data_IF_805775091036
#
_entry.id   IF_805775091036
#
_cell.length_a   1.000
_cell.length_b   1.000
_cell.length_c   1.000
_cell.angle_alpha   90.00
_cell.angle_beta   90.00
_cell.angle_gamma   90.00
#
_symmetry.space_group_name_H-M   'P 1'
#
loop_
_entity.id
_entity.type
_entity.pdbx_description
1 polymer ?
#
# COMPACT_ATOMS: atom_id res chain seq x y z
N UNK A 1 3.52 3.39 -40.87
CA UNK A 1 4.55 3.72 -39.73
C UNK A 1 4.16 4.19 -38.82
N UNK A 2 3.03 3.32 -37.87
CA UNK A 2 3.23 4.38 -36.33
C UNK A 2 4.10 4.31 -35.62
N UNK A 3 4.29 5.80 -35.16
CA UNK A 3 5.14 6.06 -34.11
C UNK A 3 5.48 5.62 -33.38
N UNK A 4 6.45 5.14 -32.33
CA UNK A 4 6.09 4.16 -30.83
C UNK A 4 6.20 5.72 -29.81
N UNK A 5 5.20 6.10 -29.11
CA UNK A 5 5.38 6.94 -28.32
C UNK A 5 6.18 6.25 -26.72
N UNK A 6 6.94 6.53 -26.73
CA UNK A 6 7.85 6.12 -25.45
C UNK A 6 6.73 7.18 -23.79
N UNK A 7 6.56 6.38 -23.52
CA UNK A 7 5.84 7.32 -22.10
C UNK A 7 6.59 7.58 -20.91
N UNK A 8 7.99 8.17 -21.19
CA UNK A 8 8.53 7.90 -19.81
C UNK A 8 8.76 9.09 -19.19
N UNK A 9 8.22 10.16 -19.65
CA UNK A 9 7.55 11.44 -19.80
C UNK A 9 7.04 11.64 -18.68
N UNK A 10 5.47 10.99 -18.27
CA UNK A 10 4.58 11.38 -17.87
C UNK A 10 4.46 10.72 -16.35
N UNK A 11 5.14 9.54 -16.07
CA UNK A 11 5.26 9.01 -14.85
C UNK A 11 5.26 10.23 -13.72
N UNK A 12 6.32 11.00 -14.28
CA UNK A 12 6.60 12.33 -12.94
C UNK A 12 5.26 12.88 -12.78
N UNK A 13 4.67 13.21 -13.63
CA UNK A 13 3.23 14.22 -13.18
C UNK A 13 2.43 14.08 -12.52
N UNK A 14 1.82 12.17 -12.49
CA UNK A 14 0.92 12.02 -11.35
C UNK A 14 1.46 11.03 -10.15
N UNK A 15 3.13 11.04 -9.85
CA UNK A 15 3.34 10.59 -8.88
C UNK A 15 3.15 11.32 -7.74
N UNK A 16 2.14 10.35 -6.86
CA UNK A 16 1.60 11.12 -5.44
C UNK A 16 1.89 10.42 -4.01
N UNK A 17 2.24 10.61 -3.25
CA UNK A 17 2.36 10.19 -1.59
C UNK A 17 0.87 10.75 -0.83
N UNK A 18 0.08 10.23 -0.45
CA UNK A 18 -0.88 9.91 0.84
C UNK A 18 -0.84 9.43 1.88
N UNK A 19 -1.29 10.23 3.07
CA UNK A 19 -1.36 10.11 4.52
C UNK A 19 -2.61 9.75 4.69
N UNK A 20 -3.30 8.40 5.08
CA UNK A 20 -4.43 8.02 4.92
C UNK A 20 -4.81 7.36 6.38
N UNK A 21 -5.70 7.56 6.49
CA UNK A 21 -6.31 6.69 8.06
C UNK A 21 -6.46 5.73 7.67
N UNK A 22 -5.76 4.54 8.32
CA UNK A 22 -6.69 3.16 8.77
C UNK A 22 -7.25 2.69 9.54
N UNK A 23 -7.54 1.24 9.58
CA UNK A 23 -8.37 0.62 11.07
C UNK A 23 -7.08 0.30 12.02
N UNK A 24 -6.27 0.41 11.80
CA UNK A 24 -5.00 0.43 12.68
C UNK A 24 -4.15 1.55 13.22
N UNK A 25 -3.75 2.38 12.16
CA UNK A 25 -2.95 3.48 12.46
C UNK A 25 -2.63 4.08 11.21
N UNK A 26 -2.35 5.14 11.22
CA UNK A 26 -2.08 6.29 9.59
C UNK A 26 -1.20 5.44 8.97
N UNK A 27 -1.58 5.20 7.52
CA UNK A 27 -0.82 4.73 5.74
C UNK A 27 0.39 6.16 5.66
N UNK A 28 1.43 5.52 5.47
CA UNK A 28 1.98 6.17 4.47
C UNK A 28 1.55 5.26 2.94
N UNK A 29 1.04 6.10 1.58
CA UNK A 29 0.62 5.29 0.73
C UNK A 29 1.20 6.43 -0.37
N UNK A 30 1.59 5.66 -1.64
CA UNK A 30 2.17 6.38 -3.14
C UNK A 30 2.13 5.88 -4.05
N UNK A 31 1.57 6.20 -5.23
CA UNK A 31 1.24 5.75 -6.55
C UNK A 31 1.90 4.37 -6.57
N UNK A 32 1.22 3.66 -7.55
CA UNK A 32 1.89 2.48 -7.92
C UNK A 32 3.18 2.50 -8.54
N UNK A 33 4.40 3.42 -8.43
CA UNK A 33 5.18 3.11 -9.40
C UNK A 33 6.72 3.44 -8.53
N UNK A 34 7.83 3.15 -9.53
CA UNK A 34 9.35 3.38 -8.84
C UNK A 34 9.33 5.18 -8.37
N UNK A 35 8.94 5.74 -8.93
CA UNK A 35 9.34 7.00 -7.81
C UNK A 35 8.31 7.17 -6.55
N UNK A 36 7.53 6.81 -6.69
CA UNK A 36 6.89 6.87 -5.23
C UNK A 36 7.05 5.63 -4.22
N UNK A 37 7.62 4.50 -4.76
CA UNK A 37 8.40 3.43 -4.25
C UNK A 37 9.50 3.95 -3.12
N UNK A 38 10.30 5.03 -4.05
CA UNK A 38 11.56 5.29 -3.85
C UNK A 38 11.54 6.36 -2.20
N UNK A 39 10.65 7.38 -2.54
CA UNK A 39 10.11 8.31 -2.17
C UNK A 39 9.37 7.85 -0.54
N UNK A 40 8.26 6.77 -0.57
CA UNK A 40 8.56 6.03 0.44
C UNK A 40 9.49 5.60 1.49
N UNK A 41 10.48 5.08 1.10
CA UNK A 41 11.71 4.23 1.56
C UNK A 41 12.37 6.08 2.09
N UNK A 42 12.63 6.42 1.58
CA UNK A 42 13.06 8.16 2.04
C UNK A 42 12.56 8.45 3.17
N UNK A 43 11.41 8.57 3.12
CA UNK A 43 10.57 8.97 4.04
C UNK A 43 10.76 8.61 5.37
N UNK A 44 10.26 6.98 5.34
CA UNK A 44 10.22 6.49 6.58
C UNK A 44 12.14 5.91 7.15
N UNK A 45 13.42 6.34 6.04
CA UNK A 45 14.47 5.81 6.43
C UNK A 45 14.35 4.06 6.71
N UNK A 46 13.83 3.75 5.46
CA UNK A 46 13.53 2.07 5.54
C UNK A 46 14.38 1.37 5.25
N UNK A 47 14.73 0.26 5.77
CA UNK A 47 15.70 -0.71 5.02
C UNK A 47 14.94 -1.08 3.68
N UNK A 48 15.79 -1.03 2.45
CA UNK A 48 15.48 -1.56 1.08
C UNK A 48 14.88 -3.26 1.26
N UNK A 49 15.40 -3.87 1.97
CA UNK A 49 14.83 -5.35 2.63
C UNK A 49 13.75 -5.60 2.43
N UNK A 50 13.35 -4.84 3.47
CA UNK A 50 11.70 -4.62 3.59
C UNK A 50 10.59 -4.31 2.55
N UNK A 51 9.95 -5.09 2.08
CA UNK A 51 8.44 -4.67 1.19
C UNK A 51 7.86 -4.09 1.63
N UNK A 52 6.96 -3.25 0.81
CA UNK A 52 6.06 -2.41 1.25
C UNK A 52 4.64 -3.36 0.13
N UNK A 53 3.13 -3.12 1.59
CA UNK A 53 2.29 -3.83 1.01
C UNK A 53 1.68 -3.07 -0.27
N UNK A 54 0.81 -3.63 -0.58
CA UNK A 54 -0.29 -3.39 -1.56
C UNK A 54 -1.44 -3.41 -1.18
N UNK A 55 -2.02 -1.89 -1.34
CA UNK A 55 -3.33 -1.76 -0.73
C UNK A 55 -3.98 -1.59 -2.52
N UNK A 56 -5.20 -2.83 -2.13
CA UNK A 56 -6.00 -2.75 -3.63
C UNK A 56 -7.84 -2.33 -3.12
N UNK A 57 -8.58 -2.15 -4.31
CA UNK A 57 -10.15 -1.28 -3.46
C UNK A 57 -10.67 -2.35 -2.97
N UNK A 58 -10.93 -3.54 -3.32
CA UNK A 58 -11.96 -4.24 -2.92
C UNK A 58 -11.46 -5.98 -2.88
N UNK A 59 -12.10 -6.75 -2.15
CA UNK A 59 -12.00 -8.07 -2.05
C UNK A 59 -11.50 -8.73 -2.83
N UNK A 60 -12.46 -9.11 -4.09
CA UNK A 60 -12.62 -9.30 -5.53
C UNK A 60 -11.65 -8.51 -6.31
N UNK A 61 -10.33 -7.55 -5.88
CA UNK A 61 -9.20 -7.55 -6.29
C UNK A 61 -8.28 -8.28 -6.06
N UNK A 62 -7.98 -9.36 -4.96
CA UNK A 62 -7.26 -10.05 -4.59
C UNK A 62 -6.59 -10.89 -5.43
N UNK A 63 -7.22 -11.94 -6.39
CA UNK A 63 -6.62 -12.77 -7.26
C UNK A 63 -6.51 -12.01 -8.22
N UNK A 64 -6.42 -10.60 -8.87
CA UNK A 64 -5.66 -10.12 -9.81
C UNK A 64 -4.02 -10.28 -9.13
N UNK A 65 -3.18 -10.39 -8.00
CA UNK A 65 -2.11 -10.12 -7.44
C UNK A 65 -1.99 -10.93 -7.13
N UNK A 66 -1.89 -12.30 -6.25
CA UNK A 66 -1.63 -13.42 -5.31
C UNK A 66 -3.03 -14.42 -6.00
N UNK A 67 -2.32 -15.81 -5.46
CA UNK A 67 -2.60 -17.01 -5.52
C UNK A 67 -3.26 -17.25 -4.78
N UNK A 68 -4.88 -16.92 -4.63
CA UNK A 68 -6.08 -17.39 -3.47
C UNK A 68 -7.10 -17.68 -4.16
N UNK A 69 -7.81 -18.56 -3.04
CA UNK A 69 -9.07 -19.01 -3.48
C UNK A 69 -10.39 -18.48 -2.88
N UNK A 70 -11.34 -18.64 -3.44
CA UNK A 70 -12.90 -18.04 -3.27
C UNK A 70 -13.20 -18.50 -1.39
N UNK A 71 -12.63 -19.46 -0.97
CA UNK A 71 -12.63 -19.88 0.12
C UNK A 71 -11.80 -19.12 1.71
N UNK A 72 -10.74 -19.30 0.63
CA UNK A 72 -9.65 -17.76 1.57
C UNK A 72 -9.94 -16.62 1.35
N UNK A 73 -10.80 -15.69 0.37
CA UNK A 73 -11.65 -14.24 0.26
C UNK A 73 -12.73 -14.88 1.40
N UNK A 74 -13.58 -15.79 1.50
CA UNK A 74 -14.55 -15.78 2.47
C UNK A 74 -14.12 -15.80 4.12
N UNK A 75 -13.17 -16.72 4.14
CA UNK A 75 -12.53 -16.28 5.73
C UNK A 75 -11.82 -15.20 5.85
N UNK A 76 -11.33 -14.22 4.93
CA UNK A 76 -10.50 -12.76 5.03
C UNK A 76 -12.35 -11.85 5.57
N UNK A 77 -12.79 -12.22 4.34
CA UNK A 77 -14.32 -11.41 4.69
C UNK A 77 -15.15 -11.57 6.11
N UNK A 78 -15.07 -12.37 6.71
CA UNK A 78 -15.75 -12.78 7.95
C UNK A 78 -14.94 -12.30 9.08
N UNK A 79 -13.38 -12.34 8.90
CA UNK A 79 -12.58 -11.75 10.16
C UNK A 79 -12.88 -10.55 10.35
N UNK A 80 -13.77 -10.80 11.86
CA UNK A 80 -13.45 -8.91 12.41
C UNK A 80 -12.88 -8.04 12.76
N UNK A 81 -11.44 -8.44 12.55
CA UNK A 81 -10.21 -7.97 12.94
C UNK A 81 -9.51 -7.17 12.21
N UNK A 82 -8.71 -6.39 12.11
CA UNK A 82 -7.78 -5.89 11.58
C UNK A 82 -6.87 -6.72 10.79
N UNK A 83 -6.11 -7.20 9.66
CA UNK A 83 -5.60 -8.57 9.05
C UNK A 83 -4.73 -7.72 7.78
N UNK A 84 -3.93 -8.63 6.95
CA UNK A 84 -3.12 -8.16 6.14
C UNK A 84 -3.03 -9.90 5.32
N UNK A 85 -3.58 -9.85 3.86
CA UNK A 85 -2.88 -11.13 3.48
C UNK A 85 -1.64 -11.17 2.74
N UNK A 86 -0.85 -12.13 3.33
CA UNK A 86 0.59 -12.77 2.88
C UNK A 86 0.21 -13.67 1.82
N UNK A 87 0.89 -13.62 0.36
CA UNK A 87 0.14 -15.18 -0.36
C UNK A 87 1.41 -15.13 -1.60
N UNK A 88 2.17 -16.16 -2.26
CA UNK A 88 2.67 -16.28 -3.51
C UNK A 88 2.20 -15.11 -4.52
N UNK A 89 2.75 -14.46 -5.35
CA UNK A 89 2.61 -13.28 -6.32
C UNK A 89 2.16 -14.66 -7.41
N UNK A 90 1.24 -14.02 -8.33
CA UNK A 90 1.00 -14.45 -9.78
C UNK A 90 1.98 -14.51 -11.06
N UNK A 91 2.30 -14.68 -11.56
CA UNK A 91 3.48 -14.81 -12.50
C UNK A 91 3.14 -13.35 -13.39
N UNK A 92 1.47 -13.12 -13.70
CA UNK A 92 1.01 -12.23 -14.72
C UNK A 92 0.59 -10.97 -13.85
N UNK A 93 0.82 -11.14 -12.64
CA UNK A 93 0.50 -9.91 -11.96
C UNK A 93 1.26 -8.42 -12.35
N UNK A 94 0.63 -6.94 -12.83
CA UNK A 94 0.80 -6.12 -12.59
C UNK A 94 1.81 -5.55 -11.51
N UNK A 95 3.48 -5.39 -11.52
CA UNK A 95 4.03 -5.23 -10.71
C UNK A 95 5.08 -4.23 -11.14
N UNK A 96 5.78 -2.43 -11.42
CA UNK A 96 6.74 -2.24 -11.09
C UNK A 96 7.62 -3.14 -12.10
N UNK A 97 8.39 -2.86 -12.80
CA UNK A 97 9.36 -3.50 -13.64
C UNK A 97 10.75 -3.62 -12.41
N UNK A 98 10.86 -2.63 -11.85
CA UNK A 98 12.10 -2.81 -11.17
C UNK A 98 11.61 -3.86 -9.45
N UNK A 99 10.20 -3.94 -9.48
CA UNK A 99 9.98 -4.85 -8.40
C UNK A 99 9.77 -6.29 -8.90
N UNK A 100 9.73 -6.60 -10.21
CA UNK A 100 9.21 -7.88 -10.59
C UNK A 100 10.46 -8.73 -10.49
N UNK A 101 11.98 -8.34 -10.79
CA UNK A 101 13.32 -9.16 -10.24
C UNK A 101 13.39 -9.64 -8.57
N UNK A 102 12.57 -8.29 -8.26
CA UNK A 102 13.19 -8.44 -6.84
C UNK A 102 13.01 -9.81 -5.59
N UNK A 103 13.44 -10.77 -5.30
CA UNK A 103 13.13 -11.86 -4.64
C UNK A 103 11.65 -11.55 -3.23
N UNK A 104 12.02 -10.50 -2.67
CA UNK A 104 11.54 -10.01 -1.58
C UNK A 104 9.52 -10.05 -2.46
N UNK A 105 9.32 -9.57 -3.00
CA UNK A 105 8.39 -9.62 -3.97
C UNK A 105 7.85 -11.14 -4.76
N UNK A 106 8.48 -12.44 -4.36
CA UNK A 106 7.53 -13.12 -5.11
C UNK A 106 6.42 -13.83 -4.03
N UNK A 107 6.45 -12.84 -2.45
CA UNK A 107 5.06 -12.93 -1.72
C UNK A 107 4.96 -11.45 -1.90
N UNK A 108 3.50 -11.19 -1.79
CA UNK A 108 2.68 -10.19 -1.84
C UNK A 108 2.37 -10.08 -0.37
N UNK A 109 2.14 -8.97 0.29
CA UNK A 109 1.73 -8.50 0.94
C UNK A 109 0.37 -7.45 0.70
N UNK A 110 -0.73 -7.75 0.92
CA UNK A 110 -2.05 -7.10 0.46
C UNK A 110 -2.90 -6.65 1.34
N UNK A 111 -3.20 -5.42 1.78
CA UNK A 111 -4.46 -4.97 2.51
C UNK A 111 -5.78 -4.15 1.40
N UNK A 112 -6.68 -4.65 2.01
CA UNK A 112 -8.07 -4.09 1.08
C UNK A 112 -8.63 -3.00 1.39
N UNK A 113 -8.58 -1.46 0.75
CA UNK A 113 -9.42 -0.59 1.71
C UNK A 113 -10.84 -0.39 1.75
N UNK A 114 -11.27 -1.65 1.06
CA UNK A 114 -12.91 -1.58 1.57
C UNK A 114 -12.94 -1.87 3.12
N UNK A 115 -12.04 -2.41 3.35
CA UNK A 115 -12.19 -3.31 5.09
C UNK A 115 -11.39 -2.09 5.39
N UNK A 116 -10.32 -1.38 5.43
CA UNK A 116 -9.40 -0.87 6.66
C UNK A 116 -9.75 0.86 6.32
N UNK A 117 -10.20 0.93 5.60
CA UNK A 117 -10.37 2.32 4.98
C UNK A 117 -11.21 3.07 4.66
N UNK A 118 -11.91 4.32 5.51
CA UNK A 118 -12.90 4.71 5.55
C UNK A 118 -13.85 5.11 4.32
N UNK A 119 -15.05 5.50 4.15
CA UNK A 119 -15.67 4.80 2.34
C UNK A 119 -15.46 6.09 1.68
N UNK A 120 -15.66 7.04 2.58
CA UNK A 120 -15.78 8.83 1.78
C UNK A 120 -14.19 8.96 1.31
N UNK A 121 -13.21 8.25 1.87
CA UNK A 121 -11.63 8.41 1.45
C UNK A 121 -11.33 7.67 0.64
N UNK A 122 -11.91 6.38 0.70
CA UNK A 122 -11.32 5.11 -0.01
C UNK A 122 -11.77 5.49 -1.41
N UNK A 123 -13.00 5.71 -1.87
CA UNK A 123 -13.34 6.10 -3.31
C UNK A 123 -12.40 7.07 -3.99
N UNK A 124 -12.14 8.20 -3.63
CA UNK A 124 -10.83 9.56 -4.37
C UNK A 124 -9.44 8.60 -3.98
N UNK A 125 -9.21 8.10 -3.52
CA UNK A 125 -7.56 6.89 -4.00
C UNK A 125 -7.40 6.01 -5.52
N UNK A 126 -6.40 6.67 -5.89
CA UNK A 126 -6.59 5.85 -7.15
C UNK A 126 -5.63 4.05 -7.03
N UNK A 127 -6.25 3.44 -6.75
CA UNK A 127 -5.46 1.86 -6.79
C UNK A 127 -4.83 1.55 -7.47
N UNK A 128 -3.72 0.12 -7.57
CA UNK A 128 -3.73 0.20 -6.08
C UNK A 128 -2.47 0.95 -6.08
N UNK A 129 -1.95 1.01 -4.57
CA UNK A 129 -1.60 1.89 -3.98
C UNK A 129 -0.32 0.99 -3.13
N UNK A 130 0.93 1.67 -3.00
CA UNK A 130 1.84 0.62 -1.98
C UNK A 130 1.42 1.41 -0.79
N UNK A 131 1.39 1.10 0.29
CA UNK A 131 1.38 0.90 1.69
C UNK A 131 1.84 0.87 3.17
N UNK A 132 2.81 0.93 3.74
CA UNK A 132 3.38 0.85 5.04
C UNK A 132 2.82 1.76 5.94
N UNK A 133 2.43 1.61 7.33
CA UNK A 133 2.58 2.36 8.62
C UNK A 133 3.32 3.81 7.98
N UNK A 134 2.57 4.98 8.56
CA UNK A 134 3.10 6.54 8.67
C UNK A 134 3.76 6.59 9.92
N UNK A 135 5.34 6.34 9.90
CA UNK A 135 6.44 6.33 11.35
C UNK A 135 7.60 6.07 10.31
N UNK A 136 8.68 6.74 10.54
CA UNK A 136 10.00 6.26 10.52
C UNK A 136 10.15 4.50 10.86
N UNK A 137 11.31 4.42 10.26
CA UNK A 137 11.36 2.51 10.58
C UNK A 137 11.98 2.28 11.94
N UNK A 138 11.02 1.49 12.80
CA UNK A 138 11.43 1.25 14.50
C UNK A 138 10.57 2.21 15.58
N UNK A 139 10.26 3.18 14.61
CA UNK A 139 9.25 4.12 15.83
C UNK A 139 8.06 3.75 15.98
N UNK A 140 7.37 4.37 16.43
CA UNK A 140 5.93 4.09 17.31
C UNK A 140 4.97 4.70 16.09
N UNK A 141 4.16 3.74 15.87
CA UNK A 141 3.18 4.10 14.57
C UNK A 141 2.14 5.37 14.68
N UNK A 142 1.77 6.07 13.78
CA UNK A 142 0.87 7.43 14.24
C UNK A 142 -0.23 6.79 14.20
N UNK A 143 -0.91 7.46 14.92
CA UNK A 143 -2.44 7.09 15.29
C UNK A 143 -3.37 8.32 14.84
N UNK A 144 -2.64 9.72 14.99
CA UNK A 144 -3.49 10.98 14.52
C UNK A 144 -2.68 11.50 13.04
N UNK A 145 -3.40 12.68 12.36
CA UNK A 145 -2.99 12.62 11.26
C UNK A 145 -1.68 14.01 11.62
N UNK A 146 -1.84 14.48 12.99
CA UNK A 146 -0.68 14.93 13.05
C UNK A 146 0.49 14.50 13.15
N UNK A 147 0.96 13.41 13.82
CA UNK A 147 1.56 12.61 14.19
C UNK A 147 2.45 12.14 12.69
N UNK A 148 1.21 11.56 11.65
CA UNK A 148 1.60 11.12 10.51
C UNK A 148 2.43 11.92 9.62
N UNK A 149 1.64 13.47 9.88
CA UNK A 149 2.36 14.15 8.75
C UNK A 149 3.63 15.15 9.03
N UNK A 150 3.63 14.40 10.37
CA UNK A 150 5.59 15.05 11.42
C UNK A 150 6.91 14.38 10.53
N UNK A 151 6.48 13.43 9.84
CA UNK A 151 7.82 12.21 9.28
C UNK A 151 7.99 13.20 7.35
N UNK A 152 6.72 14.29 7.00
CA UNK A 152 7.39 14.65 5.88
C UNK A 152 8.01 15.85 6.25
N UNK A 153 9.51 15.69 6.03
CA UNK A 153 10.52 16.80 6.11
C UNK A 153 10.54 17.29 4.43
N UNK A 154 10.69 16.48 3.77
CA UNK A 154 10.64 17.44 2.28
C UNK A 154 9.70 17.86 1.66
N UNK A 155 9.68 19.35 1.89
CA UNK A 155 8.23 20.21 1.11
C UNK A 155 7.95 20.35 -0.21
N UNK A 156 9.36 19.19 -1.00
CA UNK A 156 9.29 19.44 -2.82
C UNK A 156 8.39 17.92 -2.79
N UNK A 157 8.11 17.27 -1.69
CA UNK A 157 7.28 15.82 -2.39
C UNK A 157 5.93 16.47 -2.42
N UNK A 158 5.04 16.04 -3.17
CA UNK A 158 3.60 15.85 -3.36
C UNK A 158 3.27 14.82 -2.41
N UNK A 159 2.05 15.87 -1.59
CA UNK A 159 1.85 14.76 -0.43
C UNK A 159 0.00 15.36 -0.37
N UNK A 160 -0.88 14.18 -0.52
CA UNK A 160 -2.53 14.49 -0.22
C UNK A 160 -2.72 13.88 1.21
N UNK A 161 -3.67 14.02 1.92
CA UNK A 161 -3.42 13.88 3.24
C UNK A 161 -5.12 13.75 3.54
N UNK A 162 -5.54 13.02 4.39
CA UNK A 162 -6.67 12.64 4.93
C UNK A 162 -7.21 12.60 6.14
N UNK A 163 -8.10 13.59 7.16
CA UNK A 163 -7.93 13.35 8.31
C UNK A 163 -9.36 12.23 8.99
N UNK A 164 -9.11 11.28 9.00
CA UNK A 164 -9.85 10.02 9.98
C UNK A 164 -10.10 10.30 11.22
N UNK A 165 -9.82 11.05 11.87
CA UNK A 165 -9.66 11.27 13.43
C UNK A 165 -8.34 9.84 14.25
N UNK A 166 -8.63 9.34 14.96
CA UNK A 166 -7.95 8.53 15.86
C UNK A 166 -8.12 7.08 15.38
N UNK A 167 -6.64 6.48 15.21
CA UNK A 167 -6.46 5.13 14.26
C UNK A 167 -5.93 4.50 15.60
N UNK A 168 -6.41 3.82 16.18
CA UNK A 168 -5.93 2.97 17.28
C UNK A 168 -5.99 1.63 17.45
N UNK A 169 -6.64 0.66 16.69
CA UNK A 169 -7.01 -0.82 16.79
C UNK A 169 -5.70 -1.50 16.56
N UNK A 170 -5.78 -2.66 17.14
CA UNK A 170 -4.56 -3.62 17.23
C UNK A 170 -3.90 -3.94 16.09
N UNK A 171 -2.38 -3.72 15.89
CA UNK A 171 -1.60 -4.00 14.71
C UNK A 171 -2.45 -5.13 13.61
N UNK A 172 -2.42 -4.93 12.51
CA UNK A 172 -3.41 -6.18 12.01
C UNK A 172 -2.69 -7.85 11.74
N UNK A 173 -3.96 -8.67 12.03
CA UNK A 173 -3.45 -9.69 11.64
C UNK A 173 -2.88 -9.84 10.41
N UNK A 174 -1.35 -11.51 10.15
CA UNK A 174 -1.27 -11.38 8.81
C UNK A 174 -1.32 -12.99 8.83
N UNK A 175 -2.35 -13.26 7.54
CA UNK A 175 -2.73 -14.33 7.02
C UNK A 175 -1.97 -14.71 5.75
N UNK A 176 -1.09 -15.80 6.28
CA UNK A 176 -0.22 -16.37 5.01
C UNK A 176 -1.17 -17.71 4.75
N UNK A 177 -1.44 -17.75 3.52
CA UNK A 177 -2.39 -18.97 2.60
C UNK A 177 -0.95 -19.67 1.89
N UNK A 178 -0.48 -20.96 2.53
CA UNK A 178 0.61 -22.01 2.13
C UNK A 178 -0.17 -22.84 0.77
N UNK A 179 0.55 -23.18 -0.17
CA UNK A 179 -0.45 -24.07 -1.17
C UNK A 179 -0.31 -25.66 -0.38
#
# INVERSE_FOLDING_TARGET
>A
MGQIVHFTKYSRLYTMIYIIPTDTCYGLAGSYDEVAYEQIYAIKHRDLSKPLAILVRNLEDLPKYINISEEQIDILRAYPHPWSCLAERKSDTLIPAKLRADSKYQKLSLRVAEVCIPEMIRDTLPYPLFLTSANHSGEKEAHTLEEAKSIIQDNSIKVQSFDGGICDQPGSNIFEFMK
#
